data_IF_668707093554
#
_entry.id   IF_668707093554
#
_cell.length_a   1.000
_cell.length_b   1.000
_cell.length_c   1.000
_cell.angle_alpha   90.00
_cell.angle_beta   90.00
_cell.angle_gamma   90.00
#
_symmetry.space_group_name_H-M   'P 1'
#
loop_
_entity.id
_entity.type
_entity.pdbx_description
1 polymer ?
#
# COMPACT_ATOMS: atom_id res chain seq x y z
N UNK A 1 21.58 19.53 0.22
CA UNK A 1 21.62 18.86 -1.08
C UNK A 1 22.90 17.70 -1.05
N UNK A 2 21.37 16.72 -0.66
CA UNK A 2 22.05 15.39 -0.25
C UNK A 2 22.02 14.85 -1.93
N UNK A 3 22.63 13.86 -2.16
CA UNK A 3 23.46 13.48 -3.18
C UNK A 3 22.02 12.43 -3.75
N UNK A 4 21.60 13.09 -5.11
CA UNK A 4 20.45 12.08 -5.80
C UNK A 4 21.01 10.61 -5.43
N UNK A 5 20.21 9.54 -4.99
CA UNK A 5 20.75 8.50 -5.05
C UNK A 5 20.12 7.58 -6.32
N UNK A 6 20.51 7.50 -7.07
CA UNK A 6 20.46 6.43 -8.41
C UNK A 6 20.14 5.39 -7.83
N UNK A 7 19.60 4.73 -8.28
CA UNK A 7 19.02 3.53 -8.15
C UNK A 7 20.04 2.71 -9.30
N UNK A 8 20.82 1.56 -8.94
CA UNK A 8 21.22 1.20 -9.71
C UNK A 8 20.72 -0.36 -10.24
N UNK A 9 19.98 -0.17 -11.35
CA UNK A 9 19.40 -1.45 -12.38
C UNK A 9 18.87 -3.17 -11.48
N UNK A 10 20.36 -3.55 -10.56
CA UNK A 10 20.37 -5.01 -9.91
C UNK A 10 19.49 -4.05 -8.74
N UNK A 11 19.52 -2.95 -8.15
CA UNK A 11 18.77 -2.79 -6.98
C UNK A 11 17.02 -2.88 -6.96
N UNK A 12 16.87 -2.37 -8.31
CA UNK A 12 15.70 -1.84 -8.92
C UNK A 12 15.07 -3.33 -9.25
N UNK A 13 15.45 -4.30 -9.73
CA UNK A 13 15.89 -6.17 -9.77
C UNK A 13 15.68 -6.56 -8.48
N UNK A 14 16.12 -6.33 -7.56
CA UNK A 14 16.20 -7.07 -5.96
C UNK A 14 14.98 -6.68 -6.09
N UNK A 15 14.51 -5.61 -5.59
CA UNK A 15 13.54 -4.56 -5.35
C UNK A 15 12.50 -5.46 -5.82
N UNK A 16 11.87 -5.55 -7.16
CA UNK A 16 11.16 -6.37 -7.82
C UNK A 16 11.13 -7.45 -7.48
N UNK A 17 11.57 -8.74 -7.65
CA UNK A 17 11.95 -9.55 -6.86
C UNK A 17 11.05 -10.20 -5.53
N UNK A 18 11.63 -9.17 -4.55
CA UNK A 18 11.20 -9.27 -3.74
C UNK A 18 9.72 -8.64 -3.47
N UNK A 19 9.41 -7.71 -4.31
CA UNK A 19 8.06 -7.65 -4.45
C UNK A 19 6.81 -8.66 -5.12
N UNK A 20 7.64 -10.03 -5.79
CA UNK A 20 6.92 -10.90 -6.20
C UNK A 20 7.37 -12.46 -4.83
N UNK A 21 8.06 -12.12 -4.38
CA UNK A 21 8.39 -13.39 -3.32
C UNK A 21 9.25 -12.20 -2.34
N UNK A 22 8.24 -11.84 -1.14
CA UNK A 22 8.71 -11.08 -0.54
C UNK A 22 10.01 -11.79 0.47
N UNK A 23 10.02 -12.91 1.11
CA UNK A 23 10.43 -13.74 1.94
C UNK A 23 11.35 -14.43 1.40
N UNK A 24 11.82 -14.28 0.03
CA UNK A 24 13.05 -15.54 -0.81
C UNK A 24 14.34 -15.03 -0.19
N UNK A 25 14.81 -16.68 -0.22
CA UNK A 25 15.96 -16.51 0.19
C UNK A 25 17.15 -16.08 -0.50
N UNK A 26 18.26 -15.28 0.03
CA UNK A 26 19.41 -14.48 -1.19
C UNK A 26 19.73 -16.04 -2.03
N UNK A 27 20.32 -16.86 -1.04
CA UNK A 27 20.67 -18.29 -1.94
C UNK A 27 19.17 -18.36 -3.32
N UNK A 28 18.22 -18.38 -3.08
CA UNK A 28 17.37 -18.14 -4.35
C UNK A 28 17.24 -17.34 -5.29
N UNK A 29 17.45 -15.89 -4.37
CA UNK A 29 17.42 -15.17 -5.63
C UNK A 29 18.90 -15.19 -6.50
N UNK A 30 19.84 -15.05 -5.82
CA UNK A 30 21.48 -15.20 -6.51
C UNK A 30 21.67 -15.81 -8.06
N UNK A 31 21.04 -16.80 -8.33
CA UNK A 31 20.95 -17.27 -9.63
C UNK A 31 20.16 -16.03 -10.86
N UNK A 32 19.17 -15.91 -10.12
CA UNK A 32 18.23 -14.96 -10.48
C UNK A 32 18.50 -13.49 -11.21
N UNK A 33 19.58 -13.20 -10.37
CA UNK A 33 19.95 -11.59 -10.43
C UNK A 33 21.63 -11.79 -10.66
N UNK A 34 22.07 -13.02 -11.29
CA UNK A 34 23.30 -13.09 -11.41
C UNK A 34 24.30 -12.60 -10.55
N UNK A 35 23.88 -12.52 -9.04
CA UNK A 35 24.64 -12.07 -8.39
C UNK A 35 25.16 -12.73 -7.40
N UNK A 36 26.15 -12.85 -6.41
CA UNK A 36 26.32 -13.68 -4.77
C UNK A 36 25.25 -13.23 -4.11
N UNK A 37 24.87 -14.17 -3.16
CA UNK A 37 23.59 -13.73 -2.04
C UNK A 37 24.38 -13.17 -1.27
N UNK A 38 25.80 -13.15 -0.96
CA UNK A 38 26.16 -11.92 0.09
C UNK A 38 26.16 -10.49 -0.58
N UNK A 39 26.18 -10.06 -2.04
CA UNK A 39 25.78 -8.97 -2.67
C UNK A 39 24.54 -8.73 -2.30
N UNK A 40 23.63 -9.45 -2.93
CA UNK A 40 21.95 -9.07 -2.59
C UNK A 40 21.80 -8.93 -0.89
N UNK A 41 22.62 -9.46 -0.14
CA UNK A 41 22.29 -9.04 1.55
C UNK A 41 22.38 -7.90 1.77
N UNK A 42 24.01 -7.46 1.17
CA UNK A 42 24.54 -6.03 1.70
C UNK A 42 24.07 -5.00 1.27
N UNK A 43 23.28 -5.33 -0.23
CA UNK A 43 22.68 -4.28 -1.01
C UNK A 43 21.09 -3.77 -0.61
N UNK A 44 20.57 -4.94 -0.03
CA UNK A 44 19.07 -4.89 0.96
C UNK A 44 19.53 -4.30 2.06
N UNK A 45 20.37 -4.40 2.65
CA UNK A 45 20.67 -3.88 3.76
C UNK A 45 20.54 -2.23 3.93
N UNK A 46 21.76 -1.80 3.00
CA UNK A 46 21.49 -0.74 2.29
C UNK A 46 20.19 -0.12 1.94
N UNK A 47 19.49 -0.84 1.13
CA UNK A 47 18.39 -0.16 0.45
C UNK A 47 17.02 0.22 2.03
N UNK A 48 17.33 -0.79 3.13
CA UNK A 48 16.40 -0.48 3.66
C UNK A 48 17.09 -0.10 4.88
N UNK A 49 18.19 0.23 4.90
CA UNK A 49 18.72 1.52 6.29
C UNK A 49 19.12 3.03 5.61
N UNK A 50 18.46 2.81 4.53
CA UNK A 50 18.41 4.03 3.88
C UNK A 50 16.80 4.74 3.64
N UNK A 51 16.13 3.41 4.20
CA UNK A 51 14.50 3.97 3.89
C UNK A 51 14.27 3.76 2.28
N UNK A 52 14.45 3.26 1.56
CA UNK A 52 14.58 3.28 -0.14
C UNK A 52 13.92 2.48 -0.12
N UNK A 53 13.63 1.08 0.43
CA UNK A 53 12.30 -0.51 0.07
C UNK A 53 12.94 -1.24 1.68
N UNK A 54 11.25 -1.92 1.68
CA UNK A 54 11.19 -2.16 2.74
C UNK A 54 10.55 -3.33 2.65
N UNK A 55 10.60 -4.59 3.53
CA UNK A 55 9.21 -5.71 3.46
C UNK A 55 8.26 -5.41 4.73
N UNK A 56 7.28 -5.85 5.21
CA UNK A 56 6.56 -5.78 5.84
C UNK A 56 5.77 -6.59 5.72
N UNK A 57 4.92 -7.46 7.19
CA UNK A 57 3.88 -7.95 7.11
C UNK A 57 2.25 -6.89 7.13
N UNK A 58 1.23 -7.56 5.92
CA UNK A 58 0.51 -6.42 5.45
C UNK A 58 -0.85 -7.28 5.76
N UNK A 59 -2.30 -7.17 5.76
CA UNK A 59 -3.24 -7.47 6.41
C UNK A 59 -3.15 -8.22 4.55
N UNK A 60 -3.96 -10.16 4.96
CA UNK A 60 -4.19 -10.64 3.56
C UNK A 60 -5.51 -10.40 2.91
N UNK A 61 -5.84 -10.92 1.73
CA UNK A 61 -6.81 -11.00 1.24
C UNK A 61 -8.31 -11.28 2.22
N UNK A 62 -8.22 -12.20 3.50
CA UNK A 62 -9.29 -12.35 3.94
C UNK A 62 -9.62 -11.64 4.60
N UNK A 63 -8.28 -10.98 5.10
CA UNK A 63 -8.95 -9.45 6.25
C UNK A 63 -9.13 -8.44 5.40
N UNK A 64 -8.91 -7.87 4.29
CA UNK A 64 -9.38 -6.80 3.31
C UNK A 64 -10.94 -7.33 2.62
N UNK A 65 -11.46 -8.48 3.11
CA UNK A 65 -12.72 -8.62 2.57
C UNK A 65 -14.12 -8.64 3.41
N UNK A 66 -13.54 -8.56 4.46
CA UNK A 66 -14.47 -8.70 5.83
C UNK A 66 -14.82 -7.08 6.11
N UNK A 67 -13.65 -6.34 5.97
CA UNK A 67 -13.54 -5.47 6.59
C UNK A 67 -14.21 -3.86 5.82
N UNK A 68 -14.18 -2.70 6.50
CA UNK A 68 -14.55 -1.40 6.04
C UNK A 68 -13.76 -0.12 5.15
N UNK A 69 -13.44 -0.47 4.01
CA UNK A 69 -12.21 1.07 3.65
C UNK A 69 -12.99 2.04 3.43
N UNK A 70 -12.71 2.84 3.25
CA UNK A 70 -13.14 4.54 3.21
C UNK A 70 -11.98 5.53 2.50
N UNK A 71 -12.15 5.95 1.58
CA UNK A 71 -11.28 6.95 0.81
C UNK A 71 -12.05 8.79 1.62
N UNK A 72 -10.88 8.89 2.67
CA UNK A 72 -11.50 10.12 3.06
C UNK A 72 -10.89 11.27 2.02
N UNK A 73 -11.38 12.51 1.56
CA UNK A 73 -10.84 13.48 1.09
C UNK A 73 -11.38 14.54 2.48
N UNK A 74 -10.12 15.16 2.68
CA UNK A 74 -9.93 16.48 3.84
C UNK A 74 -9.69 17.51 3.67
N UNK A 75 -10.37 18.48 4.30
CA UNK A 75 -9.95 19.70 3.98
C UNK A 75 -10.04 20.42 5.05
N UNK A 76 -8.39 21.04 5.28
CA UNK A 76 -8.43 21.87 6.58
C UNK A 76 -7.75 23.17 6.80
N UNK A 77 -7.09 24.00 8.00
CA UNK A 77 -6.38 25.42 7.74
C UNK A 77 -5.64 25.38 7.38
N UNK A 78 -4.59 25.71 6.55
CA UNK A 78 -2.97 25.85 6.19
C UNK A 78 -2.12 25.83 7.50
N UNK A 79 -2.94 26.41 8.28
CA UNK A 79 -1.66 26.90 9.55
C UNK A 79 -1.74 25.56 10.50
N UNK A 80 -3.27 24.73 10.44
CA UNK A 80 -2.96 23.79 11.34
C UNK A 80 -2.43 22.46 10.63
N UNK A 81 -1.74 22.39 9.30
CA UNK A 81 -2.02 21.45 8.32
C UNK A 81 -1.31 20.67 9.24
N UNK A 82 0.19 21.38 9.32
CA UNK A 82 1.59 19.94 10.01
C UNK A 82 0.96 19.22 11.46
N UNK A 83 0.22 20.19 12.51
CA UNK A 83 -0.83 19.28 13.45
C UNK A 83 -1.05 18.55 13.41
N UNK A 84 -2.13 18.74 12.20
CA UNK A 84 -2.86 17.26 11.68
C UNK A 84 -2.37 16.11 11.44
N UNK A 85 -1.81 16.26 10.54
CA UNK A 85 -0.72 15.33 10.04
C UNK A 85 -0.11 14.62 10.82
N UNK A 86 0.48 15.23 11.99
CA UNK A 86 1.63 14.28 12.92
C UNK A 86 0.11 13.71 14.01
N UNK A 87 -1.18 13.91 14.12
CA UNK A 87 -2.00 13.42 14.81
C UNK A 87 -2.64 12.12 13.73
N UNK A 88 -3.04 12.24 12.58
CA UNK A 88 -3.79 11.60 11.60
C UNK A 88 -2.61 10.28 11.69
N UNK A 89 -1.08 10.51 11.43
CA UNK A 89 -0.57 9.80 11.41
C UNK A 89 -0.61 8.48 12.28
N UNK A 90 -0.24 8.97 13.89
CA UNK A 90 -0.81 8.59 14.86
C UNK A 90 -1.60 7.89 14.90
N UNK A 91 -3.06 7.87 13.96
CA UNK A 91 -4.30 6.84 13.74
C UNK A 91 -4.36 5.60 13.58
N UNK A 92 -4.77 4.80 14.10
CA UNK A 92 -4.42 3.33 12.97
C UNK A 92 -4.71 2.92 11.99
N UNK A 93 -6.56 3.33 11.93
CA UNK A 93 -7.33 3.29 11.37
C UNK A 93 -6.87 3.99 9.82
N UNK A 94 -6.19 5.18 10.05
CA UNK A 94 -5.60 6.00 8.85
C UNK A 94 -4.21 5.39 8.63
N UNK A 95 -4.38 4.43 7.51
CA UNK A 95 -3.28 3.28 6.83
C UNK A 95 -2.63 3.74 5.80
N UNK A 96 -2.79 5.23 5.41
CA UNK A 96 -2.43 5.90 3.63
C UNK A 96 -2.76 7.30 4.24
N UNK A 97 -1.77 7.43 4.00
CA UNK A 97 -2.50 9.63 4.64
C UNK A 97 -1.45 10.29 3.32
N UNK A 98 -1.97 10.90 2.60
CA UNK A 98 -1.43 11.50 1.38
C UNK A 98 -2.03 13.06 1.43
N UNK A 99 -0.56 13.90 1.16
CA UNK A 99 -0.81 15.73 0.98
C UNK A 99 -1.26 16.09 -0.29
N UNK A 100 -2.41 16.37 -0.78
CA UNK A 100 -2.98 16.78 -1.85
C UNK A 100 -2.64 18.01 -2.31
N UNK A 101 -2.27 18.84 -3.34
CA UNK A 101 -2.22 19.45 -4.29
C UNK A 101 -3.82 20.69 -3.88
N UNK A 102 -3.51 21.54 -3.85
CA UNK A 102 -5.10 22.70 -3.25
C UNK A 102 -5.94 22.55 -4.37
N UNK A 103 -7.55 22.12 -3.95
CA UNK A 103 -7.98 21.90 -4.51
C UNK A 103 -9.18 21.15 -4.10
N UNK A 104 -10.38 20.32 -4.38
CA UNK A 104 -11.16 19.94 -3.66
C UNK A 104 -10.85 18.53 -2.08
N UNK A 105 -9.49 18.73 -2.02
CA UNK A 105 -9.13 18.26 -0.64
C UNK A 105 -7.45 18.80 -0.73
N UNK A 106 -7.09 19.05 0.85
CA UNK A 106 -5.82 19.02 1.11
C UNK A 106 -5.19 17.65 1.85
N UNK A 107 -5.68 17.18 2.32
CA UNK A 107 -5.48 15.66 2.47
C UNK A 107 -5.69 14.51 2.07
N UNK A 108 -5.80 13.57 1.83
CA UNK A 108 -6.22 12.35 1.31
C UNK A 108 -6.16 10.97 2.18
N UNK A 109 -6.73 10.84 2.90
CA UNK A 109 -6.63 9.51 3.50
C UNK A 109 -7.21 7.76 2.93
N UNK A 110 -6.63 6.80 3.24
CA UNK A 110 -7.12 5.65 3.05
C UNK A 110 -7.68 5.15 4.27
N UNK A 111 -8.69 4.69 4.63
CA UNK A 111 -9.36 4.42 6.34
C UNK A 111 -9.31 2.91 5.81
N UNK A 112 -9.15 1.94 7.14
CA UNK A 112 -9.42 0.53 7.55
C UNK A 112 -10.03 0.70 9.02
N UNK A 113 -11.35 0.18 8.60
CA UNK A 113 -11.89 0.23 9.76
C UNK A 113 -12.10 -1.90 9.93
N UNK A 114 -12.54 -2.19 11.33
CA UNK A 114 -12.97 -4.00 11.58
C UNK A 114 -14.22 -4.01 10.95
N UNK A 115 -14.97 -2.85 10.75
CA UNK A 115 -16.47 -2.83 10.47
C UNK A 115 -17.57 -1.16 10.35
N UNK A 116 -18.59 -1.10 9.53
CA UNK A 116 -19.37 0.10 9.44
C UNK A 116 -19.46 1.28 10.75
N UNK A 117 -19.92 0.24 12.28
CA UNK A 117 -20.03 1.18 12.78
C UNK A 117 -18.48 1.69 14.06
N UNK A 118 -17.27 0.73 13.61
CA UNK A 118 -15.82 1.22 13.77
C UNK A 118 -15.58 2.55 12.54
N UNK A 119 -16.05 2.57 11.72
CA UNK A 119 -15.53 3.00 10.83
C UNK A 119 -16.28 4.70 11.24
N UNK A 120 -17.37 4.71 10.91
CA UNK A 120 -18.49 5.68 11.57
C UNK A 120 -18.16 6.32 12.82
N UNK A 121 -17.11 5.45 14.36
CA UNK A 121 -16.53 5.82 15.02
C UNK A 121 -15.49 7.23 14.69
N UNK A 122 -14.97 6.22 13.75
CA UNK A 122 -13.62 6.99 13.43
C UNK A 122 -13.97 8.33 13.06
N UNK A 123 -14.76 8.73 11.81
CA UNK A 123 -14.95 9.95 11.04
C UNK A 123 -16.12 10.45 12.20
N UNK A 124 -16.94 10.10 12.77
CA UNK A 124 -17.81 11.73 13.69
C UNK A 124 -17.30 11.28 14.82
N UNK A 125 -16.42 11.17 15.82
CA UNK A 125 -15.68 10.85 16.66
C UNK A 125 -14.17 11.26 17.06
N UNK A 126 -13.41 10.46 16.14
CA UNK A 126 -11.92 10.72 15.76
C UNK A 126 -11.48 11.98 15.48
N UNK A 127 -12.39 11.91 14.31
CA UNK A 127 -12.21 12.93 12.72
C UNK A 127 -12.63 14.24 13.29
N UNK A 128 -13.88 14.40 13.69
CA UNK A 128 -14.69 15.27 14.55
C UNK A 128 -13.80 16.31 15.54
N UNK A 129 -13.43 15.62 16.31
CA UNK A 129 -12.14 16.52 17.25
C UNK A 129 -10.75 17.05 16.97
N UNK A 130 -10.56 16.78 15.66
CA UNK A 130 -9.25 17.69 15.37
C UNK A 130 -9.60 18.78 15.11
N UNK A 131 -9.09 19.55 15.51
CA UNK A 131 -9.19 20.94 15.50
C UNK A 131 -8.16 21.49 14.31
N UNK A 132 -9.02 22.45 13.25
CA UNK A 132 -8.50 22.59 11.99
C UNK A 132 -8.94 22.15 10.70
N UNK A 133 -9.96 20.82 11.14
CA UNK A 133 -10.49 20.25 9.91
C UNK A 133 -11.84 20.99 9.70
N UNK A 134 -11.76 21.28 7.98
CA UNK A 134 -12.62 22.28 7.26
C UNK A 134 -14.05 21.85 6.70
N UNK A 135 -13.66 20.47 5.98
CA UNK A 135 -14.91 19.72 6.23
C UNK A 135 -13.70 18.08 5.34
N UNK A 136 -14.99 17.20 5.92
CA UNK A 136 -14.60 15.69 5.91
C UNK A 136 -16.20 15.40 4.53
N UNK A 137 -15.46 14.42 3.25
CA UNK A 137 -15.99 13.87 2.59
C UNK A 137 -15.66 12.23 2.40
N UNK A 138 -16.10 11.33 2.61
CA UNK A 138 -16.14 9.73 2.86
C UNK A 138 -17.01 9.36 1.73
N UNK A 139 -15.88 8.13 1.11
CA UNK A 139 -16.13 7.79 -0.52
C UNK A 139 -16.18 6.48 0.37
N UNK A 140 -17.18 5.63 0.64
CA UNK A 140 -16.94 4.00 1.70
C UNK A 140 -17.10 3.06 0.31
N UNK A 141 -16.09 2.13 0.29
CA UNK A 141 -15.38 1.33 -0.80
C UNK A 141 -16.71 0.32 -0.89
N UNK A 142 -17.17 0.02 -1.89
CA UNK A 142 -18.01 -1.46 -1.76
C UNK A 142 -17.54 -2.32 -2.44
N UNK A 143 -16.69 -2.35 -3.09
CA UNK A 143 -15.74 -3.06 -3.56
C UNK A 143 -14.01 -2.47 -4.27
N UNK A 144 -13.51 -3.65 -3.64
CA UNK A 144 -11.35 -3.25 -4.09
C UNK A 144 -11.55 -4.03 -5.56
N UNK A 145 -11.20 -3.48 -6.11
CA UNK A 145 -10.57 -4.57 -7.50
C UNK A 145 -9.02 -4.60 -7.85
N UNK A 146 -8.52 -3.00 -7.05
CA UNK A 146 -7.00 -3.17 -7.20
C UNK A 146 -6.78 -2.70 -6.23
N UNK A 147 -5.54 -3.29 -5.43
CA UNK A 147 -4.87 -2.96 -4.11
C UNK A 147 -3.35 -2.41 -3.97
N UNK A 148 -3.03 -1.28 -3.68
CA UNK A 148 -1.72 -1.12 -4.11
C UNK A 148 -0.37 -1.94 -4.05
N UNK A 149 -0.58 -2.67 -3.63
CA UNK A 149 0.40 -3.71 -3.24
C UNK A 149 0.28 -5.04 -4.77
N UNK A 150 -0.35 -4.30 -5.70
CA UNK A 150 -0.15 -5.59 -6.83
C UNK A 150 0.88 -4.13 -7.90
N UNK A 151 1.19 -3.53 -7.44
CA UNK A 151 1.83 -1.85 -8.18
C UNK A 151 3.23 -2.91 -8.36
N UNK A 152 4.32 -2.64 -9.81
CA UNK A 152 5.22 -3.40 -10.04
C UNK A 152 6.18 -2.81 -10.34
N UNK A 153 7.60 -3.00 -10.06
CA UNK A 153 8.29 -1.99 -10.63
C UNK A 153 9.09 -2.45 -12.51
N UNK A 154 8.27 -3.65 -12.29
CA UNK A 154 8.86 -4.30 -13.95
C UNK A 154 9.80 -4.25 -14.55
N UNK A 155 10.99 -4.02 -13.09
CA UNK A 155 12.61 -4.67 -13.62
C UNK A 155 13.45 -5.52 -14.19
N UNK A 156 12.23 -7.05 -13.72
CA UNK A 156 12.90 -8.00 -14.17
C UNK A 156 12.02 -8.33 -15.86
N UNK A 157 13.45 -8.97 -16.01
CA UNK A 157 12.63 -9.58 -17.57
C UNK A 157 11.32 -11.21 -16.92
N UNK A 158 11.17 -11.19 -18.50
CA UNK A 158 10.07 -12.48 -18.29
C UNK A 158 10.63 -13.53 -18.20
N UNK A 159 11.55 -14.08 -18.29
CA UNK A 159 12.51 -14.96 -18.16
C UNK A 159 12.34 -15.69 -16.19
N UNK A 160 13.01 -14.56 -15.54
CA UNK A 160 13.28 -14.30 -14.07
C UNK A 160 12.05 -14.30 -13.83
N UNK A 161 11.15 -13.16 -13.87
CA UNK A 161 9.02 -13.47 -13.75
C UNK A 161 8.58 -15.02 -13.33
N UNK A 162 9.27 -15.52 -14.49
CA UNK A 162 8.75 -17.35 -14.64
C UNK A 162 9.45 -17.73 -13.65
N UNK A 163 10.37 -17.46 -13.31
CA UNK A 163 11.45 -18.99 -12.59
C UNK A 163 11.00 -18.33 -11.12
N UNK A 164 10.98 -16.99 -10.80
CA UNK A 164 10.12 -16.56 -9.45
C UNK A 164 8.63 -16.87 -8.90
N UNK A 165 8.32 -17.63 -10.28
CA UNK A 165 6.55 -17.09 -10.53
C UNK A 165 5.43 -16.63 -10.10
N UNK A 166 4.26 -16.57 -10.25
CA UNK A 166 3.15 -15.86 -9.25
C UNK A 166 3.54 -16.15 -7.92
N UNK A 167 3.28 -15.40 -7.04
CA UNK A 167 2.95 -15.84 -5.30
C UNK A 167 1.61 -17.23 -6.04
N UNK A 168 1.31 -17.89 -5.27
CA UNK A 168 0.64 -19.20 -5.74
C UNK A 168 -0.82 -18.12 -5.50
N UNK A 169 -1.66 -18.75 -6.62
CA UNK A 169 -2.94 -18.87 -6.58
C UNK A 169 -3.41 -19.17 -5.09
N UNK A 170 -3.98 -17.76 -4.11
CA UNK A 170 -4.57 -18.52 -3.06
C UNK A 170 -5.49 -19.19 -2.90
N UNK A 171 -5.61 -20.11 -2.18
CA UNK A 171 -6.27 -21.03 -1.39
C UNK A 171 -7.64 -20.47 -0.88
N UNK A 172 -8.38 -21.10 -1.11
CA UNK A 172 -10.00 -20.29 -0.45
C UNK A 172 -9.39 -20.02 0.84
N UNK A 173 -9.70 -19.17 1.55
CA UNK A 173 -9.56 -18.53 2.80
C UNK A 173 -10.40 -19.08 3.61
N UNK A 174 -9.46 -19.58 4.79
CA UNK A 174 -10.38 -20.16 6.29
C UNK A 174 -11.31 -18.91 6.94
N UNK A 175 -12.61 -19.23 7.03
CA UNK A 175 -13.02 -18.03 7.20
C UNK A 175 -12.98 -17.75 8.99
N UNK A 176 -12.85 -16.76 9.70
CA UNK A 176 -12.78 -16.82 11.06
C UNK A 176 -11.63 -17.10 12.25
N UNK A 177 -10.61 -16.86 11.56
CA UNK A 177 -9.30 -17.01 12.46
C UNK A 177 -9.15 -16.13 13.22
N UNK A 178 -9.61 -16.52 14.43
CA UNK A 178 -8.74 -15.78 15.68
C UNK A 178 -7.52 -15.75 15.76
N UNK A 179 -7.13 -14.69 16.16
CA UNK A 179 -5.89 -14.07 16.17
C UNK A 179 -5.48 -13.99 17.75
N UNK A 180 -4.60 -15.04 18.25
CA UNK A 180 -4.37 -15.19 19.71
C UNK A 180 -2.84 -14.22 20.16
N UNK A 181 -2.74 -14.00 21.31
CA UNK A 181 -1.56 -12.72 21.86
C UNK A 181 -0.82 -13.06 21.41
N UNK A 182 0.07 -14.40 20.75
CA UNK A 182 1.32 -14.70 20.00
C UNK A 182 1.23 -14.25 18.64
N UNK A 183 0.21 -14.92 18.05
CA UNK A 183 -0.18 -14.31 16.54
C UNK A 183 -0.05 -12.68 16.32
N UNK A 184 -0.80 -11.92 17.63
CA UNK A 184 -0.52 -10.48 17.35
C UNK A 184 0.82 -10.03 17.96
N UNK A 185 1.83 -10.60 19.04
CA UNK A 185 3.32 -10.18 18.65
C UNK A 185 3.89 -10.41 17.43
N UNK A 186 3.83 -11.55 16.91
CA UNK A 186 4.71 -11.85 15.93
C UNK A 186 3.95 -10.76 14.23
N UNK A 187 2.45 -10.85 14.17
CA UNK A 187 2.33 -9.49 13.72
C UNK A 187 2.92 -8.28 13.55
N UNK A 188 3.10 -7.82 15.14
CA UNK A 188 3.28 -6.59 15.29
C UNK A 188 5.22 -6.22 15.32
N UNK A 189 5.94 -7.27 15.31
CA UNK A 189 6.97 -7.35 14.75
C UNK A 189 7.03 -7.54 13.02
N UNK A 190 6.48 -8.45 12.62
CA UNK A 190 6.82 -8.29 11.04
C UNK A 190 6.16 -7.18 10.02
N UNK A 191 5.21 -6.37 11.05
CA UNK A 191 4.78 -4.89 10.28
C UNK A 191 6.26 -4.38 10.51
N UNK A 192 7.25 -4.11 11.27
CA UNK A 192 7.99 -2.97 11.20
C UNK A 192 9.09 -4.24 10.27
N UNK A 193 9.51 -5.42 10.52
CA UNK A 193 10.53 -5.69 9.53
C UNK A 193 9.86 -7.43 9.13
N UNK A 194 9.22 -7.38 7.89
CA UNK A 194 8.57 -8.89 7.18
C UNK A 194 9.70 -9.73 6.65
N UNK A 195 10.77 -9.68 7.11
CA UNK A 195 12.27 -10.12 7.09
C UNK A 195 12.86 -11.14 7.96
N UNK A 196 12.35 -10.67 8.94
CA UNK A 196 12.81 -11.43 10.56
C UNK A 196 12.74 -12.21 10.37
N UNK A 197 14.34 -13.44 10.96
CA UNK A 197 14.55 -14.72 10.65
C UNK A 197 13.67 -15.21 12.24
N UNK A 198 13.31 -16.73 11.66
CA UNK A 198 12.29 -17.54 12.99
C UNK A 198 13.22 -17.69 14.12
N UNK A 199 14.35 -17.50 14.47
CA UNK A 199 14.94 -17.42 15.55
C UNK A 199 14.74 -16.45 16.27
N UNK A 200 15.42 -15.00 15.49
CA UNK A 200 15.01 -13.74 16.57
C UNK A 200 13.21 -13.21 16.70
N UNK A 201 12.06 -13.56 15.47
CA UNK A 201 11.03 -13.97 16.14
C UNK A 201 10.45 -14.57 17.40
N UNK A 202 10.74 -16.41 17.66
CA UNK A 202 11.11 -16.74 18.34
C UNK A 202 11.32 -15.87 19.82
N UNK A 203 12.83 -15.64 19.93
CA UNK A 203 13.43 -14.75 20.93
C UNK A 203 12.66 -13.67 21.02
N UNK A 204 12.25 -12.75 20.05
CA UNK A 204 11.43 -11.47 20.15
C UNK A 204 9.71 -12.05 21.30
N UNK A 205 9.59 -12.97 21.07
CA UNK A 205 8.09 -13.61 20.82
C UNK A 205 7.86 -14.17 22.39
N UNK A 206 8.68 -14.60 22.59
CA UNK A 206 9.31 -15.81 23.87
C UNK A 206 8.38 -16.78 23.52
N UNK A 207 8.56 -17.57 22.28
CA UNK A 207 8.51 -18.61 21.80
C UNK A 207 9.63 -19.37 21.49
N UNK A 208 9.65 -20.47 20.44
CA UNK A 208 10.20 -21.31 19.92
C UNK A 208 10.21 -21.15 18.39
N UNK A 209 11.52 -21.55 17.71
CA UNK A 209 11.85 -21.64 16.38
C UNK A 209 10.38 -22.26 15.66
N UNK A 210 10.14 -23.80 15.95
CA UNK A 210 8.91 -24.58 15.55
C UNK A 210 7.56 -24.14 15.48
N UNK A 211 7.27 -23.12 16.70
CA UNK A 211 6.38 -22.67 17.50
C UNK A 211 5.61 -21.49 16.43
N UNK A 212 6.70 -20.42 15.94
CA UNK A 212 6.68 -19.33 14.88
C UNK A 212 6.80 -20.00 13.40
N UNK A 213 6.96 -21.16 13.08
CA UNK A 213 7.17 -21.65 11.68
C UNK A 213 5.74 -21.62 11.60
N UNK A 214 5.31 -22.64 12.23
CA UNK A 214 4.02 -23.04 12.06
C UNK A 214 2.91 -22.35 12.23
N UNK A 215 2.76 -21.14 13.34
CA UNK A 215 1.91 -20.12 13.33
C UNK A 215 1.86 -18.97 12.12
N UNK A 216 3.31 -18.43 11.54
CA UNK A 216 3.41 -17.84 10.44
C UNK A 216 2.94 -18.67 9.56
N UNK A 217 3.33 -20.10 9.05
CA UNK A 217 2.34 -20.90 8.23
C UNK A 217 0.89 -20.83 7.65
N UNK A 218 0.60 -21.08 9.17
CA UNK A 218 -0.94 -20.97 9.75
C UNK A 218 -1.76 -19.75 8.99
N UNK A 219 -1.39 -18.52 9.75
CA UNK A 219 -1.49 -17.16 8.88
C UNK A 219 -1.44 -16.74 7.31
N UNK A 220 -0.73 -17.29 6.50
CA UNK A 220 -0.23 -17.45 5.56
C UNK A 220 -1.07 -18.07 5.02
N UNK A 221 -1.07 -19.30 5.12
CA UNK A 221 -1.77 -20.38 4.30
C UNK A 221 -3.67 -19.69 4.62
N UNK A 222 -4.05 -18.76 5.42
CA UNK A 222 -5.46 -18.24 5.73
C UNK A 222 -5.72 -17.32 5.21
N UNK A 223 -4.23 -16.83 4.53
CA UNK A 223 -4.35 -15.24 4.14
C UNK A 223 -4.96 -14.29 4.72
N UNK A 224 -4.91 -14.61 5.84
CA UNK A 224 -4.85 -13.26 7.03
C UNK A 224 -3.92 -12.08 6.90
N UNK A 225 -2.55 -12.97 6.76
CA UNK A 225 -1.71 -12.00 6.15
C UNK A 225 -0.90 -12.27 5.02
N UNK A 226 -0.50 -10.92 4.51
CA UNK A 226 0.50 -11.33 3.22
C UNK A 226 2.07 -10.56 3.61
N UNK A 227 2.94 -10.87 2.50
CA UNK A 227 4.16 -10.12 3.02
C UNK A 227 4.03 -9.03 1.45
N UNK A 228 4.29 -7.72 1.99
CA UNK A 228 4.44 -7.32 0.96
C UNK A 228 6.28 -6.34 1.10
N UNK A 229 6.46 -5.97 -0.16
CA UNK A 229 7.65 -5.16 -0.39
C UNK A 229 7.51 -3.86 -1.26
N UNK A 230 7.69 -2.41 -0.40
CA UNK A 230 7.15 -1.29 -0.41
C UNK A 230 8.86 -0.56 -0.97
N UNK A 231 8.61 0.56 -1.82
CA UNK A 231 9.55 1.18 -2.39
C UNK A 231 9.08 2.62 -1.84
N UNK A 232 10.66 3.62 -1.76
CA UNK A 232 10.54 4.93 -1.66
C UNK A 232 10.16 5.10 -3.04
N UNK A 233 9.10 6.94 -3.12
CA UNK A 233 8.94 7.01 -4.71
C UNK A 233 10.70 7.62 -5.22
N UNK A 234 11.49 8.37 -4.62
CA UNK A 234 12.64 8.38 -5.04
C UNK A 234 13.23 7.36 -6.02
N UNK A 235 13.04 6.14 -5.53
CA UNK A 235 14.06 5.15 -6.02
C UNK A 235 12.72 4.48 -7.59
N UNK A 236 11.49 4.90 -7.33
CA UNK A 236 10.69 4.68 -8.24
C UNK A 236 10.46 5.52 -9.20
N UNK A 237 11.24 6.20 -9.29
CA UNK A 237 11.64 7.73 -10.74
C UNK A 237 10.70 9.09 -10.26
N UNK A 238 9.96 9.29 -8.78
CA UNK A 238 9.04 10.17 -7.98
C UNK A 238 8.05 10.16 -9.11
N UNK A 239 7.25 8.87 -9.27
CA UNK A 239 5.54 9.33 -9.42
C UNK A 239 5.06 10.46 -9.38
N UNK A 240 4.11 10.64 -10.26
CA UNK A 240 3.22 11.24 -9.97
C UNK A 240 1.33 10.67 -9.21
N UNK A 241 1.14 10.98 -7.79
CA UNK A 241 0.24 10.42 -7.42
C UNK A 241 -0.94 10.98 -7.57
N UNK A 242 -1.98 10.48 -8.55
CA UNK A 242 -3.46 11.15 -9.17
C UNK A 242 -4.59 10.06 -8.75
N UNK A 243 -5.29 10.79 -7.97
CA UNK A 243 -6.95 9.70 -7.49
C UNK A 243 -7.90 10.85 -8.38
N UNK A 244 -8.25 10.03 -9.26
CA UNK A 244 -9.08 10.31 -10.20
C UNK A 244 -10.68 9.40 -9.64
N UNK A 245 -11.70 10.23 -9.57
CA UNK A 245 -13.58 10.28 -9.54
C UNK A 245 -13.82 9.70 -10.25
N UNK A 246 -14.59 9.14 -10.38
CA UNK A 246 -15.12 8.76 -11.76
C UNK A 246 -16.77 8.56 -11.75
N UNK A 247 -17.85 8.51 -12.71
CA UNK A 247 -18.85 8.25 -12.93
C UNK A 247 -19.12 6.97 -14.19
N UNK A 248 -19.96 6.05 -13.81
CA UNK A 248 -20.15 5.10 -14.86
C UNK A 248 -21.50 4.41 -14.02
N UNK A 249 -22.16 3.97 -15.57
CA UNK A 249 -23.56 2.88 -15.48
C UNK A 249 -22.78 1.83 -14.77
N UNK A 250 -23.76 1.47 -13.68
CA UNK A 250 -23.25 0.25 -12.84
C UNK A 250 -23.29 -1.16 -13.68
N UNK A 251 -23.65 -0.92 -15.06
CA UNK A 251 -23.68 -2.11 -15.69
C UNK A 251 -22.14 -2.17 -16.14
N UNK A 252 -21.60 -1.38 -16.45
CA UNK A 252 -20.08 -1.25 -17.00
C UNK A 252 -19.17 -0.88 -15.88
N UNK A 253 -19.42 -1.01 -14.61
CA UNK A 253 -18.26 -1.04 -13.81
C UNK A 253 -17.38 -2.26 -13.61
N UNK A 254 -17.72 -3.59 -14.19
CA UNK A 254 -17.01 -4.75 -14.72
C UNK A 254 -16.11 -4.21 -15.51
N UNK A 255 -16.53 -3.60 -16.87
CA UNK A 255 -15.26 -3.65 -17.69
C UNK A 255 -14.71 -2.21 -17.27
N UNK A 256 -14.70 -1.22 -16.36
CA UNK A 256 -13.83 -0.25 -15.63
C UNK A 256 -12.86 -0.65 -15.14
N UNK A 257 -13.46 -1.17 -13.97
CA UNK A 257 -12.40 -1.79 -13.10
C UNK A 257 -11.28 -3.20 -13.87
N UNK A 258 -11.36 -3.53 -14.74
CA UNK A 258 -10.84 -4.86 -15.38
C UNK A 258 -10.20 -3.71 -16.28
N UNK A 259 -10.30 -2.29 -17.23
CA UNK A 259 -9.70 -1.83 -18.39
C UNK A 259 -8.48 -0.63 -17.08
N UNK A 260 -9.10 -0.75 -16.11
CA UNK A 260 -7.62 0.10 -15.00
C UNK A 260 -7.26 -0.51 -14.66
N UNK A 261 -7.46 -2.10 -14.08
CA UNK A 261 -6.20 -2.54 -13.54
C UNK A 261 -5.26 -3.40 -14.42
N UNK A 262 -5.53 -3.06 -15.61
CA UNK A 262 -4.28 -3.85 -16.36
C UNK A 262 -3.25 -2.63 -16.57
N UNK A 263 -3.57 -1.43 -16.59
CA UNK A 263 -2.55 -0.22 -16.52
C UNK A 263 -1.55 -0.38 -15.96
N UNK A 264 -0.37 -0.08 -16.31
CA UNK A 264 0.78 -0.67 -15.28
C UNK A 264 1.40 0.84 -14.00
N UNK A 265 0.49 1.83 -14.26
CA UNK A 265 0.49 2.69 -13.56
C UNK A 265 -0.72 3.20 -12.59
N UNK A 266 -1.48 2.05 -12.52
CA UNK A 266 -2.46 1.54 -11.30
C UNK A 266 -2.42 0.86 -10.41
N UNK A 267 -2.34 1.77 -9.17
CA UNK A 267 -2.09 1.32 -7.81
C UNK A 267 -3.22 0.95 -6.74
N UNK A 268 -4.66 1.57 -7.12
CA UNK A 268 -5.76 1.65 -6.73
C UNK A 268 -6.92 1.65 -7.35
N UNK A 269 -8.29 0.73 -7.68
CA UNK A 269 -9.19 1.23 -8.35
C UNK A 269 -10.29 0.27 -6.61
N UNK A 270 -11.30 1.31 -6.83
CA UNK A 270 -12.72 1.09 -6.17
C UNK A 270 -13.50 1.33 -6.08
N UNK A 271 -15.08 0.40 -6.37
CA UNK A 271 -16.09 0.96 -6.57
C UNK A 271 -16.60 1.78 -5.21
N UNK A 272 -16.76 2.83 -5.10
CA UNK A 272 -17.22 3.79 -4.32
C UNK A 272 -18.93 4.38 -4.07
N UNK A 273 -19.06 4.19 -2.66
CA UNK A 273 -20.16 5.38 -2.62
C UNK A 273 -20.27 6.92 -2.72
N UNK A 274 -21.18 7.45 -2.39
CA UNK A 274 -21.65 8.85 -2.96
C UNK A 274 -21.86 9.69 -4.07
N UNK A 275 -21.21 10.97 -4.32
CA UNK A 275 -21.32 11.49 -6.11
C UNK A 275 -20.67 10.65 -6.93
N UNK A 276 -19.34 9.86 -6.38
CA UNK A 276 -18.78 9.34 -7.47
C UNK A 276 -19.35 7.89 -7.51
N UNK A 277 -19.19 7.07 -8.40
CA UNK A 277 -19.08 5.59 -7.88
C UNK A 277 -17.64 4.59 -8.27
N UNK A 278 -17.20 5.27 -8.87
CA UNK A 278 -14.84 4.34 -8.99
C UNK A 278 -14.15 5.80 -8.45
N UNK A 279 -13.16 5.29 -7.64
CA UNK A 279 -12.29 5.78 -7.21
C UNK A 279 -11.29 5.10 -7.60
N UNK A 280 -10.31 5.52 -8.10
CA UNK A 280 -8.82 5.17 -8.42
C UNK A 280 -7.44 6.09 -8.42
N UNK A 281 -6.57 5.55 -7.77
CA UNK A 281 -5.26 5.89 -8.10
C UNK A 281 -4.00 5.75 -9.14
N UNK A 282 -3.97 6.46 -9.80
CA UNK A 282 -2.71 5.94 -10.86
C UNK A 282 -1.21 6.78 -10.26
N UNK A 283 -0.24 6.28 -10.33
CA UNK A 283 1.39 6.49 -10.36
C UNK A 283 1.47 6.90 -12.03
N UNK A 284 1.60 8.52 -12.36
CA UNK A 284 2.26 8.71 -14.24
C UNK A 284 3.54 9.61 -13.89
N UNK A 285 4.10 9.40 -14.86
CA UNK A 285 5.58 10.15 -14.67
C UNK A 285 5.59 11.50 -13.97
N UNK A 286 4.57 12.49 -15.33
CA UNK A 286 4.23 13.53 -14.97
C UNK A 286 3.13 14.56 -14.94
N UNK A 287 2.76 15.55 -14.70
CA UNK A 287 1.84 16.22 -14.67
C UNK A 287 1.22 16.21 -16.23
N UNK A 288 1.40 16.90 -16.92
CA UNK A 288 0.96 16.30 -18.48
C UNK A 288 0.86 15.24 -18.62
N UNK A 289 1.02 13.78 -18.38
CA UNK A 289 0.96 12.74 -18.37
C UNK A 289 -0.67 12.48 -18.01
N UNK A 290 -0.77 13.32 -17.31
CA UNK A 290 -2.37 13.29 -16.64
C UNK A 290 -3.66 12.86 -17.64
N UNK A 291 -3.28 13.73 -18.17
CA UNK A 291 -4.58 14.57 -19.43
C UNK A 291 -4.35 13.56 -20.51
N UNK A 292 -2.96 12.83 -20.50
CA UNK A 292 -2.84 11.90 -22.09
C UNK A 292 -3.44 10.36 -21.38
N UNK A 293 -3.26 10.45 -20.43
CA UNK A 293 -3.71 9.13 -19.30
C UNK A 293 -5.30 9.32 -19.69
N UNK A 294 -5.67 10.23 -18.87
CA UNK A 294 -7.21 10.52 -19.22
C UNK A 294 -7.90 10.09 -20.10
N UNK A 295 -6.95 11.14 -21.67
CA UNK A 295 -8.11 10.58 -23.16
C UNK A 295 -7.88 9.56 -23.52
N UNK A 296 -6.77 8.62 -23.04
CA UNK A 296 -6.53 7.53 -23.69
C UNK A 296 -7.90 6.40 -22.69
N UNK A 297 -8.02 6.62 -21.58
CA UNK A 297 -8.89 6.09 -20.64
C UNK A 297 -10.54 6.48 -20.94
N UNK A 298 -10.81 7.59 -21.25
CA UNK A 298 -11.93 7.89 -22.03
C UNK A 298 -12.32 7.55 -23.30
N UNK A 299 -11.35 7.53 -24.18
CA UNK A 299 -11.65 6.50 -25.37
C UNK A 299 -11.85 4.89 -25.28
N UNK A 300 -11.14 4.31 -23.90
CA UNK A 300 -11.66 3.25 -24.09
C UNK A 300 -12.81 3.15 -23.27
N UNK A 301 -13.49 3.93 -22.56
CA UNK A 301 -14.21 3.61 -20.95
C UNK A 301 -15.32 4.93 -21.89
N UNK A 302 -15.89 5.09 -22.64
CA UNK A 302 -16.97 6.36 -23.54
C UNK A 302 -17.58 6.39 -22.27
N UNK A 303 -17.82 5.47 -21.33
CA UNK A 303 -19.22 5.43 -20.75
C UNK A 303 -18.48 6.16 -19.21
N UNK A 304 -17.23 6.23 -19.25
CA UNK A 304 -16.37 6.92 -17.76
C UNK A 304 -16.60 8.22 -18.38
N UNK A 305 -17.29 8.89 -16.77
CA UNK A 305 -17.20 10.40 -17.08
C UNK A 305 -16.24 11.03 -15.36
N UNK A 306 -14.62 11.61 -15.46
CA UNK A 306 -14.30 11.39 -14.69
C UNK A 306 -14.62 13.08 -14.27
N UNK A 307 -14.87 12.47 -12.98
CA UNK A 307 -15.80 14.20 -11.76
C UNK A 307 -14.66 14.75 -11.47
N UNK A 308 -13.62 14.33 -11.06
CA UNK A 308 -12.26 14.59 -10.36
C UNK A 308 -11.19 14.18 -10.27
N UNK A 309 -10.03 14.80 -10.13
CA UNK A 309 -8.42 14.84 -10.41
C UNK A 309 -7.73 15.41 -9.26
N UNK A 310 -7.47 14.64 -8.41
CA UNK A 310 -6.91 14.93 -6.90
C UNK A 310 -5.91 14.76 -7.43
N UNK A 311 -4.46 15.81 -7.12
CA UNK A 311 -3.19 15.58 -7.47
C UNK A 311 -2.31 15.59 -6.16
N UNK A 312 -1.46 13.96 -5.60
CA UNK A 312 -1.04 14.11 -4.37
C UNK A 312 0.39 14.62 -4.83
N UNK A 313 1.28 15.68 -3.64
CA UNK A 313 2.34 16.15 -3.79
C UNK A 313 3.25 15.16 -3.08
N UNK A 314 2.96 14.12 -1.64
CA UNK A 314 3.80 13.43 -1.40
C UNK A 314 2.94 12.61 -0.11
N UNK A 315 3.04 11.13 0.01
CA UNK A 315 2.91 10.56 0.93
C UNK A 315 3.72 10.66 2.29
N UNK A 316 2.63 10.99 3.23
CA UNK A 316 3.52 11.50 4.81
C UNK A 316 3.08 9.62 5.41
N UNK A 317 2.29 9.18 5.53
CA UNK A 317 2.18 8.02 5.73
C UNK A 317 1.49 6.89 4.71
N UNK A 318 2.10 5.65 4.79
CA UNK A 318 1.62 4.22 3.65
C UNK A 318 1.60 3.00 4.75
N UNK A 319 0.31 2.43 5.00
CA UNK A 319 0.35 1.11 5.76
C UNK A 319 0.72 1.24 6.44
N UNK A 320 1.23 2.56 7.55
CA UNK A 320 1.57 2.70 8.39
C UNK A 320 2.89 2.72 8.72
N UNK A 321 3.62 2.69 7.48
CA UNK A 321 4.54 3.13 7.38
C UNK A 321 5.38 5.11 7.16
N UNK A 322 5.75 5.61 8.02
CA UNK A 322 5.74 7.07 7.98
C UNK A 322 6.58 7.69 6.92
N UNK A 323 6.86 8.30 6.19
CA UNK A 323 7.82 8.82 5.05
C UNK A 323 8.26 10.25 5.01
N UNK A 324 9.54 10.50 4.81
CA UNK A 324 9.89 11.51 4.35
C UNK A 324 9.28 12.29 2.99
N UNK A 325 9.44 13.48 2.66
CA UNK A 325 9.35 14.25 1.43
C UNK A 325 9.21 13.60 0.24
N UNK A 326 10.78 13.07 0.48
CA UNK A 326 11.61 12.08 -0.67
C UNK A 326 10.75 10.77 -1.19
N UNK A 327 9.90 10.60 -0.03
CA UNK A 327 9.30 9.20 0.26
C UNK A 327 10.30 7.81 0.74
N UNK A 328 11.07 8.32 1.25
CA UNK A 328 11.83 7.22 2.34
C UNK A 328 11.26 6.72 3.49
N UNK A 329 11.22 6.06 3.68
CA UNK A 329 10.33 4.86 5.40
C UNK A 329 11.83 6.15 6.33
N UNK A 330 11.21 6.15 7.14
CA UNK A 330 11.24 7.36 8.43
C UNK A 330 11.08 6.60 9.41
N UNK A 331 9.90 6.12 9.93
CA UNK A 331 9.52 5.54 10.73
C UNK A 331 8.35 4.62 10.82
N UNK A 332 7.26 4.24 11.69
CA UNK A 332 6.26 3.07 11.65
C UNK A 332 5.21 3.58 12.98
N UNK A 333 4.38 3.62 12.24
CA UNK A 333 3.27 3.86 13.01
C UNK A 333 2.32 2.51 12.70
N UNK A 334 2.19 1.45 13.24
CA UNK A 334 1.28 0.52 12.95
C UNK A 334 -0.10 0.33 13.00
N UNK A 335 -0.23 -0.11 11.54
CA UNK A 335 -2.00 -0.05 11.57
C UNK A 335 -2.59 -1.30 12.65
N UNK A 336 -3.42 -1.33 12.97
CA UNK A 336 -4.53 -2.09 14.03
C UNK A 336 -5.73 -2.41 13.15
N UNK A 337 -5.47 -3.20 12.03
CA UNK A 337 -6.37 -4.08 11.66
C UNK A 337 -6.87 -5.48 12.30
N UNK A 338 -6.15 -5.95 12.72
CA UNK A 338 -6.39 -7.29 14.00
C UNK A 338 -7.54 -7.36 14.87
#
# INVERSE_FOLDING_TARGET
MRETVTASELDLALVNALQLRPRASWSELSPLLGVTAGTLARRWDRLTREGLAWVYAAPGREFTRNRCTAFVLLRCLPQERARLLARLSALPEAVTIEVTAPGSSDLLLDVLAPDLPSLSRFLTRELDQLPGIVSVSALFATSLYVEGSRWRLRSLDPSQMTALGSATAAQEPARGLELDPVDRALLGELVRDGRLGLAELAERTDTSPPTVRRRLRRLTDSAVLTFRCDIASALAGHPVPVSLLGRVPARDIGTVHRTLAALPECRLVAAVTGPANIFATLWVHDLGDIQRRETALCARLPTLTVTDRIVGLHTVKRMGHLLDEEGRRVGIEPISPW
#
